data_IF_476535160473
#
_entry.id   IF_476535160473
#
_cell.length_a   1.000
_cell.length_b   1.000
_cell.length_c   1.000
_cell.angle_alpha   90.00
_cell.angle_beta   90.00
_cell.angle_gamma   90.00
#
_symmetry.space_group_name_H-M   'P 1'
#
loop_
_entity.id
_entity.type
_entity.pdbx_description
1 polymer ?
#
# COMPACT_ATOMS: atom_id res chain seq x y z
N UNK A 1 -64.42 3.16 -37.96
CA UNK A 1 -63.38 2.25 -37.52
C UNK A 1 -62.01 2.20 -38.16
N UNK A 2 -61.90 3.84 -37.22
CA UNK A 2 -60.59 4.25 -37.64
C UNK A 2 -60.05 5.06 -36.05
N UNK A 3 -59.99 4.73 -34.97
CA UNK A 3 -59.37 4.85 -33.78
C UNK A 3 -58.94 4.05 -33.15
N UNK A 4 -57.82 3.13 -33.92
CA UNK A 4 -57.08 1.99 -33.05
C UNK A 4 -55.53 2.05 -33.82
N UNK A 5 -55.67 2.64 -34.70
CA UNK A 5 -54.12 2.95 -35.40
C UNK A 5 -53.17 3.87 -35.16
N UNK A 6 -53.59 4.80 -34.63
CA UNK A 6 -53.41 6.25 -33.67
C UNK A 6 -52.74 5.90 -32.52
N UNK A 7 -53.13 5.05 -31.55
CA UNK A 7 -53.09 4.65 -30.05
C UNK A 7 -51.65 3.80 -30.19
N UNK A 8 -51.96 3.03 -30.97
CA UNK A 8 -50.46 1.86 -31.26
C UNK A 8 -49.24 2.27 -31.82
N UNK A 9 -49.34 3.33 -32.44
CA UNK A 9 -48.14 3.85 -33.12
C UNK A 9 -47.02 5.33 -31.68
N UNK A 10 -48.26 5.75 -30.81
CA UNK A 10 -47.68 6.46 -29.89
C UNK A 10 -47.59 5.23 -28.45
N UNK A 11 -48.09 4.28 -28.40
CA UNK A 11 -46.75 3.51 -27.09
C UNK A 11 -45.90 2.68 -27.85
N UNK A 12 -45.79 2.64 -28.69
CA UNK A 12 -44.70 2.08 -29.73
C UNK A 12 -43.32 3.06 -30.00
N UNK A 13 -43.71 4.56 -29.48
CA UNK A 13 -43.34 5.85 -29.52
C UNK A 13 -42.22 6.06 -28.13
N UNK A 14 -43.73 5.61 -26.94
CA UNK A 14 -42.69 5.56 -25.53
C UNK A 14 -41.91 4.78 -25.37
N UNK A 15 -42.37 3.67 -25.79
CA UNK A 15 -41.44 2.42 -25.42
C UNK A 15 -39.73 2.32 -25.96
N UNK A 16 -39.76 3.19 -27.03
CA UNK A 16 -38.17 3.62 -27.68
C UNK A 16 -37.87 4.58 -26.49
N UNK A 17 -38.23 5.54 -26.02
CA UNK A 17 -37.99 6.64 -25.32
C UNK A 17 -37.28 5.86 -24.05
N UNK A 18 -38.03 5.02 -23.23
CA UNK A 18 -37.63 4.56 -22.15
C UNK A 18 -36.43 3.71 -21.84
N UNK A 19 -36.35 3.22 -23.12
CA UNK A 19 -34.72 2.21 -23.42
C UNK A 19 -33.83 3.33 -23.49
N UNK A 20 -33.41 4.34 -23.80
CA UNK A 20 -32.09 4.93 -24.11
C UNK A 20 -31.72 6.05 -22.77
N UNK A 21 -32.83 6.07 -21.33
CA UNK A 21 -32.54 6.87 -20.24
C UNK A 21 -32.00 5.93 -19.40
N UNK A 22 -32.46 4.48 -19.79
CA UNK A 22 -31.97 3.63 -18.73
C UNK A 22 -29.96 3.28 -18.98
N UNK A 23 -30.00 3.15 -20.44
CA UNK A 23 -28.61 3.06 -20.77
C UNK A 23 -27.72 4.11 -20.68
N UNK A 24 -28.40 5.13 -20.86
CA UNK A 24 -27.33 6.91 -20.45
C UNK A 24 -27.26 6.88 -18.81
N UNK A 25 -28.05 6.16 -18.12
CA UNK A 25 -28.01 6.31 -16.57
C UNK A 25 -27.19 5.65 -16.13
N UNK A 26 -26.98 4.65 -16.32
CA UNK A 26 -26.02 3.51 -16.32
C UNK A 26 -24.18 3.69 -17.11
N UNK A 27 -24.61 4.17 -17.90
CA UNK A 27 -23.22 4.66 -18.53
C UNK A 27 -22.28 5.59 -17.64
N UNK A 28 -23.59 6.96 -17.30
CA UNK A 28 -22.96 7.94 -15.96
C UNK A 28 -22.44 6.96 -14.63
N UNK A 29 -23.27 6.72 -14.59
CA UNK A 29 -22.67 5.50 -12.82
C UNK A 29 -21.82 4.87 -13.20
N UNK A 30 -21.32 4.28 -14.11
CA UNK A 30 -20.20 3.47 -13.73
C UNK A 30 -18.99 4.17 -14.04
N UNK A 31 -19.06 5.26 -14.89
CA UNK A 31 -18.07 6.34 -15.05
C UNK A 31 -17.46 7.56 -13.57
N UNK A 32 -18.94 7.48 -12.85
CA UNK A 32 -19.00 8.52 -11.18
C UNK A 32 -18.24 6.95 -10.71
N UNK A 33 -18.62 5.52 -10.56
CA UNK A 33 -18.21 4.95 -9.48
C UNK A 33 -16.60 4.43 -10.16
N UNK A 34 -16.21 4.73 -11.05
CA UNK A 34 -14.87 4.39 -11.50
C UNK A 34 -13.80 5.74 -11.10
N UNK A 35 -14.32 6.65 -11.20
CA UNK A 35 -13.93 7.92 -10.67
C UNK A 35 -13.80 8.16 -9.19
N UNK A 36 -14.89 7.77 -8.40
CA UNK A 36 -14.65 7.83 -7.24
C UNK A 36 -13.58 6.23 -6.66
N UNK A 37 -13.68 5.89 -7.42
CA UNK A 37 -12.15 4.65 -6.82
C UNK A 37 -10.76 4.92 -7.26
N UNK A 38 -11.12 5.59 -7.54
CA UNK A 38 -9.48 6.31 -8.35
C UNK A 38 -9.09 7.25 -7.07
N UNK A 39 -10.04 8.12 -7.08
CA UNK A 39 -9.36 8.79 -5.82
C UNK A 39 -9.53 8.07 -4.62
N UNK A 40 -10.19 6.83 -4.09
CA UNK A 40 -9.87 6.26 -2.95
C UNK A 40 -8.18 5.40 -3.45
N UNK A 41 -8.15 5.12 -4.37
CA UNK A 41 -7.05 4.41 -4.62
C UNK A 41 -5.69 5.55 -4.65
N UNK A 42 -5.90 6.88 -4.92
CA UNK A 42 -5.15 7.59 -4.83
C UNK A 42 -4.70 7.90 -3.54
N UNK A 43 -5.70 8.08 -2.39
CA UNK A 43 -6.07 7.89 -0.98
C UNK A 43 -5.06 7.30 -0.27
N UNK A 44 -4.84 5.65 -0.53
CA UNK A 44 -5.17 4.67 0.05
C UNK A 44 -3.63 4.74 -0.26
N UNK A 45 -3.12 5.17 -1.73
CA UNK A 45 -1.63 4.89 -2.18
C UNK A 45 -0.81 6.42 -1.08
N UNK A 46 -1.08 7.35 -1.00
CA UNK A 46 -0.73 8.32 -0.33
C UNK A 46 -0.45 7.99 1.16
N UNK A 47 -1.45 7.54 2.05
CA UNK A 47 -1.09 6.80 3.10
C UNK A 47 -0.96 6.22 3.02
N UNK A 48 -0.62 4.98 2.86
CA UNK A 48 0.42 3.35 2.85
C UNK A 48 2.19 4.55 2.46
N UNK A 49 2.08 6.12 1.87
CA UNK A 49 3.43 6.22 1.37
C UNK A 49 3.95 7.07 2.74
N UNK A 50 2.96 7.35 3.61
CA UNK A 50 3.48 8.05 5.05
C UNK A 50 3.35 7.19 5.91
N UNK A 51 2.69 5.91 6.19
CA UNK A 51 2.91 4.95 7.08
C UNK A 51 4.61 4.29 6.40
N UNK A 52 4.79 4.45 5.56
CA UNK A 52 6.22 3.65 4.90
C UNK A 52 7.22 4.63 5.36
N UNK A 53 7.01 6.33 5.73
CA UNK A 53 7.69 7.47 5.88
C UNK A 53 7.96 6.90 7.23
N UNK A 54 6.87 7.03 8.35
CA UNK A 54 6.92 6.60 9.55
C UNK A 54 7.29 5.56 10.45
N UNK A 55 7.65 4.23 9.43
CA UNK A 55 8.33 3.37 9.44
C UNK A 55 9.93 3.34 9.46
N UNK A 56 10.29 4.17 8.39
CA UNK A 56 11.80 4.03 8.29
C UNK A 56 12.18 5.31 9.53
N UNK A 57 11.75 6.09 10.04
CA UNK A 57 11.69 6.83 10.73
C UNK A 57 12.12 6.61 12.00
N UNK A 58 10.89 4.95 12.45
CA UNK A 58 11.43 4.31 13.57
C UNK A 58 12.20 3.03 13.70
N UNK A 59 12.49 2.72 12.28
CA UNK A 59 13.59 1.77 11.77
C UNK A 59 14.97 2.10 12.70
N UNK A 60 15.33 4.04 12.56
CA UNK A 60 16.26 4.54 12.10
C UNK A 60 16.19 4.86 13.75
N UNK A 61 15.65 5.20 14.71
CA UNK A 61 15.64 5.16 16.13
C UNK A 61 16.52 3.67 16.57
N UNK A 62 15.80 2.88 15.87
CA UNK A 62 15.60 1.61 16.77
C UNK A 62 17.05 0.75 16.60
N UNK A 63 17.60 1.21 15.09
CA UNK A 63 19.02 0.77 15.12
C UNK A 63 19.80 2.03 16.00
N UNK A 64 19.63 2.78 15.43
CA UNK A 64 20.48 4.19 16.98
C UNK A 64 20.57 3.48 18.41
N UNK A 65 19.59 3.10 19.16
CA UNK A 65 19.20 2.80 20.45
C UNK A 65 19.94 1.02 20.33
N UNK A 66 20.03 0.32 19.76
CA UNK A 66 20.37 -1.12 19.05
C UNK A 66 22.14 -1.01 19.44
N UNK A 67 22.46 -0.13 18.34
CA UNK A 67 23.85 0.47 18.52
C UNK A 67 24.58 0.93 20.11
N UNK A 68 23.56 1.63 20.57
CA UNK A 68 23.61 2.16 21.71
C UNK A 68 23.86 0.88 22.99
N UNK A 69 23.17 -0.03 23.12
CA UNK A 69 23.12 -0.97 23.87
C UNK A 69 24.59 -1.77 23.52
N UNK A 70 24.94 -2.03 21.95
CA UNK A 70 25.97 -2.86 21.92
C UNK A 70 27.15 -2.61 22.81
N UNK A 71 27.03 -1.03 22.37
CA UNK A 71 28.36 -0.40 23.28
C UNK A 71 28.55 0.35 24.86
N UNK A 72 27.24 -0.03 25.43
CA UNK A 72 27.17 0.46 26.96
C UNK A 72 27.44 -0.76 28.03
N UNK A 73 27.68 -0.06 29.01
CA UNK A 73 28.17 -1.01 30.38
C UNK A 73 27.89 -0.25 31.48
N UNK A 74 27.93 -0.96 32.32
CA UNK A 74 26.86 -1.23 33.74
C UNK A 74 25.76 -0.66 33.83
N UNK A 75 25.37 0.68 34.62
CA UNK A 75 24.34 1.33 34.93
C UNK A 75 23.33 1.62 33.25
N UNK A 76 24.30 2.20 32.74
CA UNK A 76 23.85 3.17 31.17
C UNK A 76 23.45 1.37 30.58
N UNK A 77 23.78 0.41 30.67
CA UNK A 77 23.49 -0.37 29.86
C UNK A 77 22.14 -0.97 30.15
N UNK A 78 21.65 -0.55 31.39
CA UNK A 78 20.15 -1.41 31.59
C UNK A 78 19.49 0.03 31.05
N UNK A 79 19.94 1.15 31.26
CA UNK A 79 18.64 2.44 30.15
C UNK A 79 18.60 2.16 28.57
N UNK A 80 19.79 1.80 28.03
CA UNK A 80 20.06 1.67 26.79
C UNK A 80 19.15 0.28 26.42
N UNK A 81 19.27 -0.57 27.02
CA UNK A 81 18.33 -1.47 26.74
C UNK A 81 16.74 -1.53 27.01
N UNK A 82 16.21 -1.00 28.00
CA UNK A 82 14.89 -0.45 28.33
C UNK A 82 14.38 0.60 27.02
N UNK A 83 15.20 1.44 26.56
CA UNK A 83 14.83 2.11 25.63
C UNK A 83 15.04 1.11 23.94
N UNK A 84 16.08 0.45 23.78
CA UNK A 84 15.56 -0.44 23.01
C UNK A 84 14.20 -0.77 22.48
N UNK A 85 13.94 -1.78 24.12
CA UNK A 85 12.73 -2.58 23.97
C UNK A 85 11.57 -1.65 23.71
N UNK A 86 11.74 -0.17 24.05
CA UNK A 86 10.43 0.74 23.46
C UNK A 86 10.80 0.78 22.13
N UNK A 87 11.78 1.19 21.07
CA UNK A 87 11.46 1.54 20.25
C UNK A 87 11.30 0.21 19.37
N UNK A 88 11.53 -1.16 19.92
CA UNK A 88 11.45 -2.42 18.90
C UNK A 88 9.74 -2.70 18.93
N UNK A 89 8.95 -2.42 20.45
CA UNK A 89 8.10 -2.39 20.36
C UNK A 89 6.96 -1.14 19.46
N UNK A 90 7.49 0.08 19.22
CA UNK A 90 7.41 1.14 18.54
C UNK A 90 6.90 0.56 16.83
N UNK A 91 8.49 -0.04 16.76
CA UNK A 91 8.86 -0.51 15.43
C UNK A 91 7.85 -1.70 15.21
N UNK A 92 7.20 -2.71 15.84
CA UNK A 92 6.55 -3.54 15.86
C UNK A 92 4.63 -3.33 15.09
N UNK A 93 4.53 -2.02 15.84
CA UNK A 93 2.99 -1.29 15.58
C UNK A 93 3.21 -0.79 14.63
N UNK A 94 4.26 0.08 13.66
CA UNK A 94 4.09 0.93 12.91
C UNK A 94 4.34 -0.26 11.64
N UNK A 95 4.75 -1.28 11.61
CA UNK A 95 4.88 -2.59 10.56
C UNK A 95 3.86 -3.06 10.66
N UNK A 96 2.74 -2.81 11.71
CA UNK A 96 1.35 -3.78 11.67
C UNK A 96 0.69 -2.53 10.69
N UNK A 97 0.14 -1.55 11.11
CA UNK A 97 -0.18 -0.39 10.36
C UNK A 97 0.37 0.16 8.72
N UNK A 98 1.92 0.02 8.56
CA UNK A 98 2.38 -0.17 7.44
C UNK A 98 1.70 -1.73 6.62
N UNK A 99 1.67 -2.62 6.95
CA UNK A 99 0.99 -4.28 6.61
C UNK A 99 -0.24 -3.95 6.10
N UNK A 100 -1.03 -3.33 7.09
CA UNK A 100 -3.00 -3.20 6.58
C UNK A 100 -3.11 -2.11 5.47
N UNK A 101 -2.10 -1.07 5.50
CA UNK A 101 -2.25 -0.44 4.61
C UNK A 101 -1.60 -0.74 3.10
N UNK A 102 -0.94 -1.47 2.81
CA UNK A 102 -0.56 -1.98 1.67
C UNK A 102 -1.49 -3.03 1.30
N UNK A 103 -2.28 -3.72 2.25
CA UNK A 103 -2.94 -4.60 1.73
C UNK A 103 -4.60 -4.08 1.36
N UNK A 104 -4.79 -2.87 2.13
CA UNK A 104 -6.24 -1.87 1.50
C UNK A 104 -5.50 -1.51 0.26
N UNK A 105 -4.81 -0.76 0.23
CA UNK A 105 -4.20 -0.23 -1.39
C UNK A 105 -4.40 -1.03 -2.32
N UNK A 106 -3.51 -2.70 -1.87
CA UNK A 106 -3.98 -3.79 -3.35
C UNK A 106 -5.68 -3.77 -3.50
N UNK A 107 -6.47 -3.99 -2.53
CA UNK A 107 -7.55 -4.45 -2.48
C UNK A 107 -8.05 -3.29 -3.40
N UNK A 108 -8.19 -2.03 -3.00
CA UNK A 108 -8.37 -1.14 -3.44
C UNK A 108 -8.37 -0.61 -4.76
N UNK A 109 -7.09 -1.04 -5.33
CA UNK A 109 -7.00 -0.88 -6.62
C UNK A 109 -6.73 -2.16 -7.38
N UNK A 110 -7.48 -3.20 -7.24
CA UNK A 110 -7.77 -4.47 -7.82
C UNK A 110 -9.85 -4.24 -8.26
N UNK A 111 -10.29 -3.63 -7.23
CA UNK A 111 -11.48 -3.34 -7.38
C UNK A 111 -12.15 -1.81 -8.59
N UNK A 112 -10.75 -0.76 -8.64
CA UNK A 112 -10.71 0.45 -9.11
C UNK A 112 -10.75 -0.14 -10.68
N UNK A 113 -9.80 -1.02 -10.93
CA UNK A 113 -8.97 -1.76 -12.31
C UNK A 113 -10.46 -2.69 -12.84
N UNK A 114 -11.13 -3.58 -11.84
CA UNK A 114 -12.17 -3.95 -12.16
C UNK A 114 -13.37 -3.34 -12.99
N UNK A 115 -13.82 -2.01 -11.98
CA UNK A 115 -14.98 -0.80 -12.43
C UNK A 115 -14.41 -0.03 -13.97
N UNK A 116 -12.93 0.08 -13.65
CA UNK A 116 -12.56 0.59 -14.92
C UNK A 116 -12.58 -0.40 -16.40
N UNK A 117 -12.17 -1.61 -16.17
CA UNK A 117 -12.74 -2.46 -17.51
C UNK A 117 -14.20 -2.74 -17.51
N UNK A 118 -15.22 -2.24 -16.55
CA UNK A 118 -16.54 -2.37 -16.91
C UNK A 118 -17.05 -1.53 -17.57
N UNK A 119 -16.35 0.06 -17.40
CA UNK A 119 -16.44 1.37 -18.12
C UNK A 119 -16.10 1.57 -19.46
N UNK A 120 -14.93 0.54 -19.18
CA UNK A 120 -14.19 0.67 -20.90
C UNK A 120 -15.25 -0.09 -22.32
N UNK A 121 -15.82 -1.30 -21.20
CA UNK A 121 -16.81 -2.27 -22.21
C UNK A 121 -18.07 -1.64 -22.70
N UNK A 122 -18.67 -0.74 -21.98
CA UNK A 122 -19.55 0.14 -22.04
C UNK A 122 -18.94 1.57 -23.24
N UNK A 123 -18.00 1.78 -23.43
CA UNK A 123 -17.73 2.75 -24.81
C UNK A 123 -18.00 2.38 -26.16
N UNK A 124 -18.53 3.03 -26.74
CA UNK A 124 -19.02 2.62 -27.97
C UNK A 124 -18.50 3.34 -29.03
N UNK A 125 -17.09 4.38 -28.91
CA UNK A 125 -16.69 5.07 -29.76
C UNK A 125 -15.21 4.38 -29.43
N UNK A 126 -14.53 3.46 -30.24
CA UNK A 126 -13.36 2.65 -30.69
C UNK A 126 -12.05 3.23 -30.60
N UNK A 127 -12.08 4.53 -30.81
CA UNK A 127 -10.93 5.30 -30.56
C UNK A 127 -10.60 5.81 -29.16
N UNK A 128 -11.73 6.02 -28.07
CA UNK A 128 -11.68 6.21 -27.01
C UNK A 128 -11.64 5.07 -26.25
N UNK A 129 -12.11 4.03 -26.31
CA UNK A 129 -12.37 2.69 -25.99
C UNK A 129 -10.58 2.23 -25.76
N UNK A 130 -9.70 2.48 -27.63
CA UNK A 130 -8.74 1.65 -27.53
C UNK A 130 -7.78 2.87 -26.78
N UNK A 131 -7.58 3.91 -26.48
CA UNK A 131 -7.09 4.94 -25.79
C UNK A 131 -6.66 4.29 -23.66
N UNK A 132 -8.66 3.92 -23.64
CA UNK A 132 -8.86 3.72 -22.47
C UNK A 132 -8.04 2.44 -21.92
N UNK A 133 -8.28 1.33 -22.86
CA UNK A 133 -7.44 0.01 -22.66
C UNK A 133 -5.72 0.71 -22.07
N UNK A 134 -5.22 1.29 -23.59
CA UNK A 134 -3.96 1.55 -23.41
C UNK A 134 -3.56 2.13 -21.93
N UNK A 135 -3.94 2.89 -22.07
CA UNK A 135 -4.07 3.74 -20.17
C UNK A 135 -3.87 2.51 -19.02
N UNK A 136 -5.04 2.47 -18.75
CA UNK A 136 -5.58 1.33 -18.04
C UNK A 136 -4.61 0.34 -17.92
N UNK A 137 -3.74 -0.39 -18.64
CA UNK A 137 -2.94 -1.31 -18.77
C UNK A 137 -2.05 -0.83 -18.30
N UNK A 138 -1.30 0.71 -18.57
CA UNK A 138 0.02 0.90 -17.94
C UNK A 138 -0.49 0.83 -16.24
N UNK A 139 -1.45 1.79 -16.15
CA UNK A 139 -1.67 2.36 -14.98
C UNK A 139 -1.33 0.89 -13.77
N UNK A 140 -2.14 0.07 -14.53
CA UNK A 140 -2.51 -1.76 -13.69
C UNK A 140 -1.22 -2.09 -13.92
N UNK A 141 -0.43 -1.69 -14.66
CA UNK A 141 1.36 -2.67 -14.74
C UNK A 141 1.83 -1.96 -13.14
N UNK A 142 1.96 -0.53 -13.51
CA UNK A 142 2.86 0.31 -12.27
C UNK A 142 1.95 0.18 -11.26
N UNK A 143 0.69 -0.35 -10.70
CA UNK A 143 0.27 -0.60 -9.26
C UNK A 143 0.73 -1.80 -9.06
N UNK A 144 0.68 -3.29 -10.23
CA UNK A 144 1.11 -4.54 -9.92
C UNK A 144 2.95 -4.44 -9.93
N UNK A 145 3.51 -3.93 -10.42
CA UNK A 145 5.04 -3.67 -9.73
C UNK A 145 5.41 -2.92 -8.64
N UNK A 146 4.65 -1.73 -8.34
CA UNK A 146 4.44 -1.47 -6.85
C UNK A 146 3.87 -2.03 -5.66
N UNK A 147 3.39 -2.95 -6.02
CA UNK A 147 2.28 -4.09 -4.99
C UNK A 147 3.34 -5.49 -4.58
N UNK A 148 4.01 -5.50 -5.90
CA UNK A 148 5.22 -6.66 -5.89
C UNK A 148 6.21 -6.21 -5.13
N UNK A 149 6.65 -4.92 -5.07
CA UNK A 149 7.77 -4.46 -4.38
C UNK A 149 7.78 -4.19 -3.23
N UNK A 150 6.82 -3.97 -2.41
CA UNK A 150 6.05 -3.86 -1.20
C UNK A 150 5.83 -5.36 -0.60
N UNK A 151 5.54 -5.84 -1.47
CA UNK A 151 5.49 -7.41 -1.00
C UNK A 151 6.69 -8.25 -0.36
N UNK A 152 7.87 -7.59 -1.36
CA UNK A 152 9.29 -8.02 -1.20
C UNK A 152 9.85 -7.23 0.10
N UNK A 153 9.31 -6.08 0.23
CA UNK A 153 10.03 -5.56 1.57
C UNK A 153 9.21 -6.46 3.11
N UNK A 154 8.19 -6.61 2.87
CA UNK A 154 7.58 -7.30 4.04
C UNK A 154 7.93 -8.67 4.25
N UNK A 155 8.66 -9.28 2.98
CA UNK A 155 8.91 -10.66 3.14
C UNK A 155 10.58 -10.46 3.74
N UNK A 156 11.06 -9.49 3.75
CA UNK A 156 12.23 -9.22 4.72
C UNK A 156 12.10 -8.62 5.73
N UNK A 157 10.96 -7.84 6.36
CA UNK A 157 10.74 -6.99 7.56
C UNK A 157 10.62 -8.39 8.27
N UNK A 158 9.55 -9.64 7.94
CA UNK A 158 9.56 -10.89 8.78
C UNK A 158 10.69 -11.35 10.11
N UNK A 159 11.96 -11.95 8.85
CA UNK A 159 13.06 -12.17 9.57
C UNK A 159 13.88 -11.47 10.40
N UNK A 160 13.96 -10.01 10.12
CA UNK A 160 14.42 -8.82 10.39
C UNK A 160 13.64 -8.38 11.88
N UNK A 161 12.48 -8.19 12.06
CA UNK A 161 11.84 -8.31 13.35
C UNK A 161 11.89 -9.45 14.66
N UNK A 162 12.11 -10.71 13.82
CA UNK A 162 12.44 -11.75 14.59
C UNK A 162 13.96 -11.61 15.15
N UNK A 163 14.61 -11.28 14.55
CA UNK A 163 16.33 -10.73 15.21
C UNK A 163 15.73 -9.99 16.50
N UNK A 164 15.35 -8.73 16.00
CA UNK A 164 15.16 -7.68 16.96
C UNK A 164 14.42 -8.59 18.41
N UNK A 165 13.13 -9.59 17.86
CA UNK A 165 12.75 -10.07 19.36
C UNK A 165 14.02 -10.98 20.16
N UNK A 166 14.27 -11.32 19.02
CA UNK A 166 15.19 -12.27 20.09
C UNK A 166 16.20 -11.98 20.60
N UNK A 167 16.95 -10.48 20.17
CA UNK A 167 17.72 -9.85 20.90
C UNK A 167 16.97 -9.08 21.98
N UNK A 168 16.25 -8.71 22.05
CA UNK A 168 15.70 -8.05 22.81
C UNK A 168 15.26 -8.98 24.46
N UNK A 169 14.06 -10.29 23.76
CA UNK A 169 14.32 -11.63 24.81
C UNK A 169 15.63 -12.01 25.72
N UNK A 170 16.47 -12.30 24.87
CA UNK A 170 18.32 -12.46 25.02
C UNK A 170 18.65 -11.67 26.48
N UNK A 171 18.66 -10.44 25.96
CA UNK A 171 19.16 -9.24 26.96
C UNK A 171 18.46 -9.13 28.11
N UNK A 172 16.98 -9.87 27.87
CA UNK A 172 16.02 -9.17 29.04
C UNK A 172 16.03 -10.15 30.01
N UNK A 173 16.81 -11.57 29.36
CA UNK A 173 17.01 -12.48 30.49
C UNK A 173 17.92 -12.31 31.64
N UNK A 174 18.97 -11.73 30.55
CA UNK A 174 20.65 -11.74 31.89
C UNK A 174 21.30 -10.12 30.78
N UNK A 175 21.12 -9.09 31.55
CA UNK A 175 21.37 -8.25 30.73
C UNK A 175 23.02 -7.59 31.68
N UNK A 176 23.83 -8.76 30.87
CA UNK A 176 25.23 -9.00 31.66
C UNK A 176 26.61 -8.33 30.20
N UNK A 177 27.84 -7.24 30.41
CA UNK A 177 28.33 -7.37 29.39
C UNK A 177 28.83 -8.61 29.05
N UNK A 178 28.84 -9.84 29.28
CA UNK A 178 29.13 -10.91 28.64
C UNK A 178 27.75 -11.35 27.84
N UNK A 179 26.72 -11.05 27.63
CA UNK A 179 25.19 -11.52 27.09
C UNK A 179 25.50 -10.70 25.82
N UNK A 180 25.71 -8.88 26.24
CA UNK A 180 26.13 -8.17 24.98
C UNK A 180 27.02 -8.85 24.46
N UNK A 181 28.40 -8.68 25.02
CA UNK A 181 29.12 -9.35 23.70
C UNK A 181 29.14 -10.77 22.89
N UNK A 182 27.89 -11.92 23.49
CA UNK A 182 27.63 -12.86 22.82
C UNK A 182 26.18 -12.36 22.10
N UNK A 183 25.62 -11.64 22.02
CA UNK A 183 24.79 -10.68 21.26
C UNK A 183 25.12 -9.88 19.76
N UNK A 184 26.84 -9.66 20.06
CA UNK A 184 26.97 -8.86 19.12
C UNK A 184 26.82 -8.96 17.44
N UNK A 185 27.18 -10.26 17.46
CA UNK A 185 26.90 -10.37 15.72
C UNK A 185 25.68 -10.56 15.13
N UNK A 186 24.43 -10.95 16.03
CA UNK A 186 23.33 -11.11 15.32
C UNK A 186 22.62 -8.95 15.96
N UNK A 187 23.74 -8.27 16.50
CA UNK A 187 23.36 -6.96 16.07
C UNK A 187 23.82 -6.11 15.15
N UNK A 188 25.35 -6.92 14.86
CA UNK A 188 25.58 -6.15 13.60
C UNK A 188 24.84 -6.54 12.43
N UNK A 189 24.45 -7.89 12.31
CA UNK A 189 23.64 -8.55 11.31
C UNK A 189 22.21 -7.69 11.65
N UNK A 190 21.69 -7.41 12.50
CA UNK A 190 20.61 -6.40 12.46
C UNK A 190 20.51 -5.13 11.88
N UNK A 191 21.85 -4.58 11.93
CA UNK A 191 21.86 -3.08 11.53
C UNK A 191 22.33 -3.26 10.04
N UNK A 192 23.19 -4.14 9.56
CA UNK A 192 22.96 -4.82 8.33
C UNK A 192 21.54 -4.71 7.40
N UNK A 193 20.86 -5.55 8.17
CA UNK A 193 19.41 -5.87 7.21
C UNK A 193 18.75 -4.69 7.89
N UNK A 194 18.77 -3.75 8.62
CA UNK A 194 18.24 -2.37 8.81
C UNK A 194 18.86 -1.06 7.35
N UNK A 195 20.13 -1.08 6.93
CA UNK A 195 20.42 -0.87 6.16
C UNK A 195 19.55 -1.40 4.94
N UNK A 196 19.95 -2.58 4.25
CA UNK A 196 19.52 -2.81 3.27
C UNK A 196 18.04 -3.13 3.37
N UNK A 197 17.34 -2.79 4.26
CA UNK A 197 15.76 -2.67 4.06
C UNK A 197 15.24 -1.13 3.87
N UNK A 198 15.85 0.04 4.29
CA UNK A 198 16.20 1.73 4.17
C UNK A 198 16.31 1.65 2.88
N UNK A 199 17.31 1.13 1.82
CA UNK A 199 17.48 1.23 0.54
C UNK A 199 16.36 1.14 -0.11
N UNK A 200 15.73 -0.25 0.45
CA UNK A 200 14.90 -0.99 -0.99
C UNK A 200 13.28 -0.28 -0.17
N UNK A 201 13.18 0.39 0.61
CA UNK A 201 12.01 1.21 1.09
C UNK A 201 12.09 2.03 0.20
N UNK A 202 13.45 3.36 0.41
CA UNK A 202 13.42 4.42 -0.75
C UNK A 202 12.96 3.84 -2.09
N UNK A 203 13.57 2.50 -2.39
CA UNK A 203 13.36 2.76 -4.18
C UNK A 203 11.57 2.85 -4.43
N UNK A 204 10.94 1.91 -3.10
CA UNK A 204 9.74 1.93 -3.25
C UNK A 204 8.77 3.39 -2.91
N UNK A 205 9.35 3.93 -2.12
CA UNK A 205 8.82 5.01 -2.07
C UNK A 205 9.10 6.15 -3.15
N UNK A 206 10.01 5.99 -3.72
CA UNK A 206 9.77 6.83 -5.65
C UNK A 206 9.48 6.09 -6.32
N UNK A 207 8.43 4.50 -6.32
CA UNK A 207 7.63 4.30 -7.36
C UNK A 207 6.42 4.86 -6.84
N UNK A 208 6.61 4.97 -5.42
CA UNK A 208 4.76 4.70 -4.98
C UNK A 208 4.37 6.72 -5.62
N UNK A 209 5.60 7.40 -5.49
CA UNK A 209 5.48 8.95 -5.45
C UNK A 209 5.14 9.12 -7.14
N UNK A 210 6.08 8.10 -8.24
CA UNK A 210 5.25 8.14 -9.59
C UNK A 210 3.99 7.72 -9.61
N UNK A 211 3.65 6.79 -9.05
CA UNK A 211 2.11 6.09 -9.03
C UNK A 211 1.21 7.22 -8.72
N UNK A 212 1.59 7.88 -7.89
CA UNK A 212 0.54 9.05 -7.21
C UNK A 212 0.56 10.25 -8.57
N UNK A 213 1.51 10.61 -9.56
CA UNK A 213 1.37 11.30 -10.00
C UNK A 213 1.52 11.34 -11.19
N UNK A 214 0.98 9.80 -12.05
CA UNK A 214 0.70 9.45 -12.73
C UNK A 214 -0.95 9.32 -12.77
N UNK A 215 -1.43 8.86 -11.09
CA UNK A 215 -2.64 9.09 -11.54
C UNK A 215 -3.67 10.42 -11.30
N UNK A 216 -2.64 11.36 -11.17
CA UNK A 216 -2.83 12.47 -10.93
C UNK A 216 -3.13 13.90 -12.16
N UNK A 217 -2.62 12.96 -13.79
CA UNK A 217 -2.90 13.56 -14.71
C UNK A 217 -3.76 12.69 -15.32
#
# INVERSE_FOLDING_TARGET
>A
MVKNKSIRKLLLMMAFCGLTVTLNASLAGAADETFKQSEELKGKTAKTSKDIDKYVAQLDKTEQVLSAVGQAEGKELKKRYESFSKEVHELEEDQKHATSDIDEMKATGAEYFTSWNASINQMSNPDLKQASIERRSKVMKDHDELAATLSDIRGQLQPFMSNLQDLKSFLGTDLSPINVGKAGDLIQKSQADALALKEKVAGAQTTLRRFLNETTE
#
